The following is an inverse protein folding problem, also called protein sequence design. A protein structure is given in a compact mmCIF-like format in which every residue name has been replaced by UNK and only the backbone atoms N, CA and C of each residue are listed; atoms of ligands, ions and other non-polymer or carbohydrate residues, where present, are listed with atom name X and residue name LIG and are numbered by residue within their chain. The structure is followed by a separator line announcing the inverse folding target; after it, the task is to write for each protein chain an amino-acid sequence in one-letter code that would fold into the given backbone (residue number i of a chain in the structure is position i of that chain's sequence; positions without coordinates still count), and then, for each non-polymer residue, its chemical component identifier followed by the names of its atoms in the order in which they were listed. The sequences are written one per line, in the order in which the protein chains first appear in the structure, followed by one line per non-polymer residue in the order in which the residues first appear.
data_IF_778361598072
#
_entry.id   IF_778361598072
#
_cell.length_a   1.000
_cell.length_b   1.000
_cell.length_c   1.000
_cell.angle_alpha   90.00
_cell.angle_beta   90.00
_cell.angle_gamma   90.00
#
_symmetry.space_group_name_H-M   'P 1'
#
loop_
_entity.id
_entity.type
_entity.pdbx_description
1 polymer ?
#
# COMPACT_ATOMS: atom_id res chain seq x y z
N UNK A 1 -12.97 39.03 -30.66
CA UNK A 1 -13.76 38.39 -29.85
C UNK A 1 -14.72 37.79 -29.91
N UNK A 2 -15.25 36.80 -29.22
CA UNK A 2 -16.01 35.45 -29.17
C UNK A 2 -15.84 34.34 -29.65
N UNK A 3 -14.47 33.71 -29.45
CA UNK A 3 -14.75 32.08 -29.64
C UNK A 3 -13.59 32.04 -28.37
N UNK A 4 -14.27 31.70 -27.46
CA UNK A 4 -13.54 31.42 -26.14
C UNK A 4 -14.87 30.79 -24.93
N UNK A 5 -15.72 29.76 -25.61
CA UNK A 5 -16.67 29.17 -25.01
C UNK A 5 -16.77 27.67 -25.42
N UNK A 6 -16.22 26.64 -24.67
CA UNK A 6 -16.64 25.10 -24.42
C UNK A 6 -15.48 24.38 -23.78
N UNK A 7 -15.53 25.07 -22.12
CA UNK A 7 -15.02 24.42 -20.89
C UNK A 7 -15.98 23.15 -21.27
N UNK A 8 -15.54 21.83 -21.92
CA UNK A 8 -15.49 20.97 -21.78
C UNK A 8 -14.90 20.41 -20.80
N UNK A 9 -15.54 19.96 -19.53
CA UNK A 9 -15.33 19.51 -18.12
C UNK A 9 -15.75 17.84 -18.67
N UNK A 10 -14.92 17.00 -19.23
CA UNK A 10 -15.05 15.60 -18.85
C UNK A 10 -15.19 15.21 -17.53
N UNK A 11 -16.42 15.12 -17.58
CA UNK A 11 -16.41 14.60 -15.97
C UNK A 11 -15.47 12.88 -15.77
N UNK A 12 -14.17 13.37 -15.82
CA UNK A 12 -13.37 12.24 -15.60
C UNK A 12 -13.86 11.13 -14.50
N UNK A 13 -13.92 10.18 -15.04
CA UNK A 13 -14.81 8.90 -14.06
C UNK A 13 -13.20 8.67 -13.34
N UNK A 14 -13.44 8.15 -12.09
CA UNK A 14 -12.60 7.86 -11.14
C UNK A 14 -11.51 6.94 -11.98
N UNK A 15 -9.88 7.29 -11.28
CA UNK A 15 -9.28 6.30 -12.29
C UNK A 15 -8.85 5.25 -11.60
N UNK A 16 -9.22 4.01 -13.09
CA UNK A 16 -8.90 2.62 -11.92
C UNK A 16 -8.50 2.41 -11.43
N UNK A 17 -6.35 2.63 -12.10
CA UNK A 17 -5.32 2.60 -10.83
C UNK A 17 -5.83 3.33 -9.50
N UNK A 18 -6.40 4.21 -9.26
CA UNK A 18 -6.26 5.20 -7.95
C UNK A 18 -7.28 4.35 -7.33
N UNK A 19 -8.51 4.02 -8.22
CA UNK A 19 -9.53 3.52 -7.19
C UNK A 19 -9.46 2.23 -6.72
N UNK A 20 -8.54 1.66 -7.40
CA UNK A 20 -7.73 0.02 -6.89
C UNK A 20 -6.93 0.70 -6.17
N UNK A 21 -6.03 1.12 -5.84
CA UNK A 21 -5.23 1.61 -4.61
C UNK A 21 -5.60 1.91 -3.84
N UNK A 22 -6.57 2.80 -3.69
CA UNK A 22 -7.63 3.14 -2.46
C UNK A 22 -8.15 2.23 -1.47
N UNK A 23 -8.70 1.08 -2.39
CA UNK A 23 -9.52 -0.37 -2.13
C UNK A 23 -8.18 -0.96 -1.51
N UNK A 24 -7.34 -1.66 -2.02
CA UNK A 24 -6.08 -1.93 -1.36
C UNK A 24 -5.21 -1.08 0.28
N UNK A 25 -5.42 -0.14 -0.07
CA UNK A 25 -4.91 0.71 1.07
C UNK A 25 -6.18 0.67 2.08
N UNK A 26 -7.46 0.73 2.19
CA UNK A 26 -8.54 0.81 3.11
C UNK A 26 -8.84 -0.94 3.50
N UNK A 27 -8.04 -2.14 2.64
CA UNK A 27 -7.89 -3.49 2.80
C UNK A 27 -7.23 -3.50 3.96
N UNK A 28 -5.74 -3.08 3.44
CA UNK A 28 -5.06 -3.16 4.30
C UNK A 28 -5.02 -2.43 5.70
N UNK A 29 -5.58 -0.75 5.93
CA UNK A 29 -6.18 -0.77 6.91
C UNK A 29 -6.82 -1.72 7.91
N UNK A 30 -7.87 -1.98 6.94
CA UNK A 30 -8.69 -2.73 7.95
C UNK A 30 -8.28 -3.94 8.42
N UNK A 31 -7.39 -4.93 7.90
CA UNK A 31 -6.62 -5.66 8.16
C UNK A 31 -5.83 -5.31 9.45
N UNK A 32 -5.00 -4.78 8.91
CA UNK A 32 -3.92 -3.86 10.52
C UNK A 32 -4.63 -3.33 11.36
N UNK A 33 -6.20 -2.69 11.93
CA UNK A 33 -6.94 -2.70 12.86
C UNK A 33 -7.76 -3.02 13.19
N UNK A 34 -8.16 -4.71 12.38
CA UNK A 34 -9.00 -5.61 13.11
C UNK A 34 -8.02 -6.74 13.98
N UNK A 35 -8.77 -6.98 14.86
CA UNK A 35 -8.44 -7.78 15.96
C UNK A 35 -8.12 -9.11 15.13
N UNK A 36 -7.05 -9.85 15.69
CA UNK A 36 -6.94 -11.31 14.76
C UNK A 36 -7.81 -12.50 15.70
N UNK A 37 -8.35 -13.42 14.30
CA UNK A 37 -9.04 -14.10 14.76
C UNK A 37 -8.42 -15.18 15.72
N UNK A 38 -9.36 -15.97 16.02
CA UNK A 38 -8.82 -17.44 16.87
C UNK A 38 -7.24 -17.99 16.54
N UNK A 39 -5.90 -18.34 17.23
CA UNK A 39 -5.05 -18.83 17.02
C UNK A 39 -4.07 -17.89 15.69
N UNK A 40 -4.21 -16.86 15.10
CA UNK A 40 -3.64 -16.17 14.92
C UNK A 40 -3.03 -15.09 15.43
N UNK A 41 -1.89 -14.51 15.36
CA UNK A 41 -1.49 -14.02 15.92
C UNK A 41 -0.83 -12.24 15.53
N UNK A 42 -0.81 -10.86 16.32
CA UNK A 42 -1.34 -9.53 15.61
C UNK A 42 0.04 -9.43 14.90
N UNK A 43 1.01 -10.14 15.51
CA UNK A 43 2.60 -10.11 14.20
C UNK A 43 1.79 -10.42 12.95
N UNK A 44 1.21 -11.30 12.98
CA UNK A 44 0.59 -11.76 11.57
C UNK A 44 -0.11 -11.34 10.84
N UNK A 45 -1.47 -10.66 11.61
CA UNK A 45 -2.13 -9.69 10.83
C UNK A 45 -1.59 -8.71 10.45
N UNK A 46 -1.20 -7.91 11.15
CA UNK A 46 -0.23 -6.54 10.56
C UNK A 46 1.39 -6.87 9.46
N UNK A 47 1.94 -7.83 9.07
CA UNK A 47 2.50 -8.31 8.34
C UNK A 47 2.39 -8.32 7.15
N UNK A 48 1.02 -9.17 7.40
CA UNK A 48 0.09 -9.48 5.88
C UNK A 48 -0.54 -8.23 5.39
N UNK A 49 -1.22 -7.43 6.37
CA UNK A 49 -1.44 -5.99 6.16
C UNK A 49 -0.60 -5.25 5.00
N UNK A 50 0.68 -5.04 5.90
CA UNK A 50 1.52 -4.39 5.29
C UNK A 50 2.13 -5.30 3.94
N UNK A 51 2.23 -6.59 3.97
CA UNK A 51 2.73 -7.19 2.89
C UNK A 51 1.47 -7.08 1.41
N UNK A 52 0.02 -7.67 1.76
CA UNK A 52 -1.44 -6.80 0.82
C UNK A 52 -0.90 -4.87 0.34
N UNK A 53 -0.41 -3.94 1.23
CA UNK A 53 -0.43 -2.81 0.97
C UNK A 53 0.52 -2.77 -0.27
N UNK A 54 1.72 -3.55 -0.25
CA UNK A 54 3.14 -3.68 -1.14
C UNK A 54 2.75 -4.43 -2.26
N UNK A 55 2.40 -5.46 -2.14
CA UNK A 55 1.71 -5.34 -3.85
C UNK A 55 0.68 -5.12 -4.48
N UNK A 56 -0.66 -4.57 -3.63
CA UNK A 56 -1.41 -3.71 -4.59
C UNK A 56 -0.60 -2.52 -4.93
N UNK A 57 0.01 -1.61 -4.27
CA UNK A 57 0.51 -0.44 -4.62
C UNK A 57 1.75 -0.65 -5.80
N UNK A 58 2.77 -2.34 -5.92
CA UNK A 58 3.32 -2.29 -7.17
C UNK A 58 2.40 -2.90 -8.60
N UNK A 59 0.96 -3.73 -7.95
CA UNK A 59 -0.10 -3.90 -8.94
C UNK A 59 -0.43 -2.63 -9.56
N UNK A 60 -0.72 -2.26 -9.04
CA UNK A 60 -1.50 -0.62 -9.38
C UNK A 60 -0.72 0.43 -10.05
N UNK A 61 0.86 0.28 -9.96
CA UNK A 61 1.76 0.70 -10.35
C UNK A 61 1.31 2.40 -10.36
N UNK A 62 0.52 2.80 -9.21
CA UNK A 62 0.43 4.64 -8.57
C UNK A 62 1.47 4.98 -8.70
N UNK A 63 2.63 4.46 -7.88
CA UNK A 63 3.46 4.83 -7.19
C UNK A 63 5.01 4.66 -8.33
N UNK A 64 6.19 4.65 -7.73
CA UNK A 64 7.07 4.51 -8.54
C UNK A 64 7.91 3.14 -7.66
N UNK A 65 8.30 2.44 -8.52
CA UNK A 65 8.41 1.03 -7.72
C UNK A 65 9.50 1.09 -6.36
N UNK A 66 10.23 2.20 -6.19
CA UNK A 66 11.12 2.22 -5.18
C UNK A 66 10.33 2.87 -3.99
N UNK A 67 9.63 3.69 -4.29
CA UNK A 67 8.98 4.51 -3.42
C UNK A 67 8.21 3.59 -2.52
N UNK A 68 7.41 2.64 -3.22
CA UNK A 68 6.20 1.69 -2.23
C UNK A 68 7.29 0.87 -1.63
N UNK A 69 9.01 0.29 -2.18
CA UNK A 69 9.40 -0.41 -0.97
C UNK A 69 10.14 0.55 0.54
N UNK A 70 10.01 1.78 -0.18
CA UNK A 70 10.79 2.74 1.19
C UNK A 70 9.59 2.44 1.92
N UNK A 71 8.36 3.04 1.68
CA UNK A 71 6.98 2.94 2.49
C UNK A 71 6.71 1.79 3.05
N UNK A 72 7.17 0.21 2.73
CA UNK A 72 6.85 -0.58 2.90
C UNK A 72 8.02 -1.08 4.28
N UNK A 73 9.39 -0.64 4.21
CA UNK A 73 10.50 -0.49 5.10
C UNK A 73 9.99 0.33 6.18
N UNK A 74 9.64 1.58 5.93
CA UNK A 74 9.70 3.20 7.35
C UNK A 74 8.33 2.18 8.05
N UNK A 75 7.20 1.85 7.43
CA UNK A 75 6.12 1.29 8.12
C UNK A 75 6.21 -0.09 8.90
N UNK A 76 6.95 -0.44 8.54
CA UNK A 76 7.30 -1.82 8.73
C UNK A 76 7.73 -1.50 10.22
N UNK A 77 9.02 -0.59 10.34
CA UNK A 77 10.00 -0.12 10.97
C UNK A 77 9.46 0.74 12.52
N UNK A 78 8.87 1.84 11.95
CA UNK A 78 8.10 2.37 12.27
C UNK A 78 7.15 1.73 13.39
N UNK A 79 6.10 1.26 13.22
CA UNK A 79 5.06 0.54 13.60
C UNK A 79 5.32 -0.64 14.65
N UNK A 80 6.91 -1.15 14.41
CA UNK A 80 7.53 -1.68 15.26
C UNK A 80 6.64 -3.01 14.86
N UNK A 81 6.79 -3.66 13.34
CA UNK A 81 5.69 -5.18 13.32
C UNK A 81 6.70 -5.67 13.58
N UNK A 82 8.02 -5.98 13.32
CA UNK A 82 8.81 -7.12 13.66
C UNK A 82 10.22 -6.40 13.94
N UNK A 83 11.66 -7.12 14.82
CA UNK A 83 12.95 -6.44 14.87
C UNK A 83 13.31 -6.11 13.45
N UNK A 84 13.82 -4.73 13.17
CA UNK A 84 14.92 -3.74 12.08
C UNK A 84 15.51 -5.09 11.39
N UNK A 85 15.98 -5.88 12.32
CA UNK A 85 17.33 -6.96 11.83
C UNK A 85 16.45 -7.73 10.75
N UNK A 86 15.12 -8.35 11.55
CA UNK A 86 14.16 -9.18 10.66
C UNK A 86 13.88 -8.63 9.06
N UNK A 87 13.34 -7.37 9.30
CA UNK A 87 12.49 -6.79 8.63
C UNK A 87 13.59 -6.14 6.95
N UNK A 88 14.65 -6.07 7.58
CA UNK A 88 16.00 -5.85 6.18
C UNK A 88 16.49 -7.39 6.44
N UNK A 89 16.42 -8.43 6.85
CA UNK A 89 17.19 -9.52 6.70
C UNK A 89 17.01 -9.85 4.99
N UNK A 90 16.18 -9.48 4.20
CA UNK A 90 16.27 -10.12 2.49
C UNK A 90 17.35 -9.53 2.47
N UNK A 91 17.96 -7.84 2.53
CA UNK A 91 19.05 -7.49 1.93
C UNK A 91 20.50 -8.30 2.04
N UNK A 92 20.99 -9.14 3.28
CA UNK A 92 21.86 -10.10 3.42
C UNK A 92 21.57 -11.11 2.72
N UNK A 93 20.55 -11.95 2.16
CA UNK A 93 20.21 -13.33 1.61
C UNK A 93 20.99 -13.19 0.28
N UNK A 94 21.49 -14.41 0.36
CA UNK A 94 22.33 -14.77 -0.68
C UNK A 94 21.55 -14.87 -2.29
N UNK A 95 21.51 -14.78 -2.67
CA UNK A 95 21.21 -15.41 -4.83
C UNK A 95 21.18 -16.42 -4.62
#
# INVERSE_FOLDING_TARGET
MAQQTAEHGERQGPDFRKTCSLLVAAAALVLFFLPPPDGVSITIMRTGALTLFAIGFWATAVWPIGLTAIAYFLLASVMDIQPTAVVFSGFTSKA
#
